data_IF_444579386395
#
_entry.id   IF_444579386395
#
_cell.length_a   1.000
_cell.length_b   1.000
_cell.length_c   1.000
_cell.angle_alpha   90.00
_cell.angle_beta   90.00
_cell.angle_gamma   90.00
#
_symmetry.space_group_name_H-M   'P 1'
#
loop_
_entity.id
_entity.type
_entity.pdbx_description
1 polymer ?
#
# COMPACT_ATOMS: atom_id res chain seq x y z
N UNK A 1 -52.37 -24.86 -25.46
CA UNK A 1 -52.26 -23.36 -26.76
C UNK A 1 -51.16 -22.09 -26.23
N UNK A 2 -50.45 -21.68 -27.26
CA UNK A 2 -49.40 -20.43 -26.72
C UNK A 2 -50.06 -19.34 -27.75
N UNK A 3 -49.82 -18.14 -27.11
CA UNK A 3 -49.87 -17.18 -27.88
C UNK A 3 -48.83 -15.84 -27.95
N UNK A 4 -49.00 -15.12 -29.37
CA UNK A 4 -48.06 -14.17 -29.93
C UNK A 4 -47.36 -13.41 -28.90
N UNK A 5 -46.15 -13.50 -28.64
CA UNK A 5 -46.06 -12.46 -28.07
C UNK A 5 -46.00 -10.72 -28.62
N UNK A 6 -46.01 -10.84 -29.79
CA UNK A 6 -45.96 -9.34 -30.49
C UNK A 6 -47.28 -9.23 -31.37
N UNK A 7 -47.93 -10.29 -31.45
CA UNK A 7 -49.54 -9.88 -31.88
C UNK A 7 -50.75 -10.11 -30.82
N UNK A 8 -50.65 -10.64 -30.23
CA UNK A 8 -51.45 -11.35 -29.13
C UNK A 8 -52.34 -12.73 -30.07
N UNK A 9 -52.44 -13.47 -31.27
CA UNK A 9 -53.09 -14.21 -31.65
C UNK A 9 -53.11 -15.16 -30.77
N UNK A 10 -53.89 -16.42 -30.52
CA UNK A 10 -53.53 -17.57 -30.28
C UNK A 10 -53.31 -18.31 -31.19
N UNK A 11 -52.25 -19.07 -31.13
CA UNK A 11 -51.77 -20.21 -32.11
C UNK A 11 -51.71 -21.91 -31.43
N UNK A 12 -52.12 -23.10 -32.31
CA UNK A 12 -51.38 -23.89 -31.80
C UNK A 12 -50.36 -24.25 -30.76
N UNK A 13 -50.19 -24.90 -29.92
CA UNK A 13 -49.19 -25.54 -28.90
C UNK A 13 -47.80 -26.09 -29.89
N UNK A 14 -48.00 -26.65 -30.96
CA UNK A 14 -46.90 -26.89 -31.93
C UNK A 14 -46.50 -26.13 -32.94
N UNK A 15 -47.50 -24.93 -33.04
CA UNK A 15 -46.84 -23.58 -34.09
C UNK A 15 -45.16 -23.13 -33.91
N UNK A 16 -44.89 -23.44 -34.46
CA UNK A 16 -43.07 -22.50 -34.57
C UNK A 16 -42.85 -21.33 -35.02
N UNK A 17 -44.12 -20.91 -35.85
CA UNK A 17 -44.05 -19.46 -36.14
C UNK A 17 -45.55 -19.17 -36.03
N UNK A 18 -46.04 -17.77 -35.55
CA UNK A 18 -47.30 -16.59 -35.32
C UNK A 18 -47.90 -17.01 -36.96
N UNK A 19 -49.18 -17.76 -37.29
CA UNK A 19 -50.12 -17.54 -38.88
C UNK A 19 -50.02 -16.11 -39.00
N UNK A 20 -50.35 -15.45 -37.87
CA UNK A 20 -50.44 -13.66 -38.58
C UNK A 20 -49.53 -13.27 -38.43
N UNK A 21 -48.08 -13.46 -38.37
CA UNK A 21 -47.21 -12.22 -38.19
C UNK A 21 -45.91 -12.95 -38.64
N UNK A 22 -45.83 -13.88 -38.37
CA UNK A 22 -44.90 -14.81 -38.77
C UNK A 22 -43.77 -14.81 -38.15
N UNK A 23 -43.98 -14.30 -37.17
CA UNK A 23 -42.64 -14.03 -35.77
C UNK A 23 -42.39 -15.81 -34.88
N UNK A 24 -41.33 -16.05 -35.10
CA UNK A 24 -41.16 -16.92 -33.72
C UNK A 24 -41.84 -17.26 -32.73
N UNK A 25 -42.34 -18.26 -32.61
CA UNK A 25 -42.95 -18.39 -30.83
C UNK A 25 -42.17 -19.05 -30.21
N UNK A 26 -40.92 -19.70 -30.22
CA UNK A 26 -39.89 -20.31 -29.60
C UNK A 26 -38.94 -19.28 -29.23
N UNK A 27 -39.31 -19.36 -27.59
CA UNK A 27 -38.51 -18.41 -26.60
C UNK A 27 -36.75 -18.78 -26.74
N UNK A 28 -36.39 -19.62 -27.57
CA UNK A 28 -35.09 -19.81 -27.50
C UNK A 28 -34.02 -18.58 -28.13
N UNK A 29 -34.51 -17.68 -28.92
CA UNK A 29 -34.06 -17.09 -30.09
C UNK A 29 -34.01 -16.01 -29.16
N UNK A 30 -34.44 -15.17 -28.19
CA UNK A 30 -34.51 -14.52 -27.45
C UNK A 30 -33.19 -14.22 -27.00
N UNK A 31 -32.80 -15.45 -26.00
CA UNK A 31 -32.00 -15.91 -24.61
C UNK A 31 -30.65 -15.86 -25.87
N UNK A 32 -30.46 -15.96 -26.63
CA UNK A 32 -29.16 -15.76 -27.47
C UNK A 32 -28.30 -14.64 -27.88
N UNK A 33 -29.54 -14.05 -28.53
CA UNK A 33 -29.44 -12.59 -28.87
C UNK A 33 -29.46 -11.70 -27.49
N UNK A 34 -29.76 -11.67 -26.69
CA UNK A 34 -29.51 -11.06 -25.26
C UNK A 34 -27.82 -11.12 -25.33
N UNK A 35 -27.49 -13.01 -25.09
CA UNK A 35 -25.98 -13.72 -24.56
C UNK A 35 -24.97 -12.67 -25.44
N UNK A 36 -25.87 -12.97 -26.71
CA UNK A 36 -24.33 -12.17 -27.10
C UNK A 36 -24.39 -10.62 -27.24
N UNK A 37 -25.06 -9.90 -27.06
CA UNK A 37 -25.24 -8.44 -26.89
C UNK A 37 -24.80 -8.21 -25.53
N UNK A 38 -24.67 -8.60 -24.29
CA UNK A 38 -24.13 -8.74 -23.36
C UNK A 38 -22.47 -9.12 -23.20
N UNK A 39 -21.76 -10.19 -23.80
CA UNK A 39 -20.48 -10.68 -24.21
C UNK A 39 -19.63 -9.25 -25.16
N UNK A 40 -20.44 -8.61 -26.36
CA UNK A 40 -20.19 -7.68 -26.65
C UNK A 40 -19.85 -6.24 -25.96
N UNK A 41 -20.66 -6.34 -25.16
CA UNK A 41 -20.53 -4.66 -23.83
C UNK A 41 -19.36 -5.00 -23.01
N UNK A 42 -19.38 -6.57 -22.59
CA UNK A 42 -18.06 -6.66 -21.51
C UNK A 42 -16.62 -6.98 -22.34
N UNK A 43 -17.10 -7.44 -23.60
CA UNK A 43 -15.67 -7.22 -24.12
C UNK A 43 -15.12 -5.70 -24.56
N UNK A 44 -15.99 -4.84 -24.68
CA UNK A 44 -15.79 -3.40 -24.98
C UNK A 44 -15.13 -2.23 -23.66
N UNK A 45 -15.88 -2.95 -22.33
CA UNK A 45 -15.35 -2.31 -20.93
C UNK A 45 -14.45 -3.01 -20.68
N UNK A 46 -14.19 -4.41 -21.16
CA UNK A 46 -12.73 -5.16 -20.54
C UNK A 46 -11.46 -4.26 -21.57
N UNK A 47 -11.71 -3.49 -22.99
CA UNK A 47 -10.72 -3.16 -23.82
C UNK A 47 -10.61 -1.58 -23.60
N UNK A 48 -11.38 -1.14 -22.91
CA UNK A 48 -11.07 0.33 -22.42
C UNK A 48 -10.62 0.06 -21.00
N UNK A 49 -10.65 -0.92 -20.11
CA UNK A 49 -10.40 -0.98 -18.94
C UNK A 49 -9.00 -1.27 -19.07
N UNK A 50 -8.27 -1.98 -20.30
CA UNK A 50 -6.76 -2.48 -20.32
C UNK A 50 -5.75 -1.25 -21.06
N UNK A 51 -6.65 -0.20 -21.92
CA UNK A 51 -6.23 0.77 -22.41
C UNK A 51 -5.98 2.03 -21.35
N UNK A 52 -7.20 2.18 -20.46
CA UNK A 52 -6.99 2.94 -19.15
C UNK A 52 -5.84 2.19 -18.20
N UNK A 53 -5.83 1.22 -18.18
CA UNK A 53 -4.49 0.78 -17.22
C UNK A 53 -3.82 0.84 -17.90
N UNK A 54 -3.22 0.75 -19.08
CA UNK A 54 -1.98 1.13 -20.16
C UNK A 54 -1.54 2.56 -20.07
N UNK A 55 -2.66 3.41 -19.78
CA UNK A 55 -2.55 4.53 -19.63
C UNK A 55 -1.71 5.06 -18.36
N UNK A 56 -2.48 4.77 -17.20
CA UNK A 56 -1.97 5.41 -15.78
C UNK A 56 -0.86 4.47 -15.68
N UNK A 57 -0.83 2.99 -16.27
CA UNK A 57 0.88 2.47 -16.19
C UNK A 57 1.90 3.10 -16.66
N UNK A 58 1.81 3.41 -18.02
CA UNK A 58 2.53 4.97 -18.44
C UNK A 58 2.78 6.27 -18.04
N UNK A 59 1.73 6.40 -17.32
CA UNK A 59 1.66 7.89 -16.82
C UNK A 59 2.40 7.78 -15.23
N UNK A 60 2.03 7.20 -15.07
CA UNK A 60 2.83 6.56 -13.58
C UNK A 60 3.76 6.25 -13.58
N UNK A 61 4.78 5.31 -15.06
CA UNK A 61 6.43 5.41 -14.41
C UNK A 61 7.26 6.59 -15.38
N UNK A 62 6.25 7.75 -15.86
CA UNK A 62 7.17 9.01 -16.74
C UNK A 62 6.84 9.64 -14.80
N UNK A 63 5.56 9.58 -13.90
CA UNK A 63 6.09 10.62 -12.70
C UNK A 63 6.63 9.56 -12.10
N UNK A 64 7.33 8.73 -11.92
CA UNK A 64 7.60 7.52 -10.89
C UNK A 64 9.33 8.47 -11.55
N UNK A 65 9.91 7.98 -12.81
CA UNK A 65 10.58 8.57 -13.08
C UNK A 65 11.22 9.99 -13.10
N UNK A 66 10.56 10.94 -13.37
CA UNK A 66 10.53 12.44 -12.71
C UNK A 66 10.70 12.62 -11.38
N UNK A 67 9.81 11.91 -10.39
CA UNK A 67 10.19 11.72 -8.94
C UNK A 67 11.66 11.24 -9.13
N UNK A 68 11.80 10.43 -8.75
CA UNK A 68 13.25 9.51 -8.72
C UNK A 68 14.40 10.24 -9.12
N UNK A 69 14.67 10.90 -10.12
CA UNK A 69 15.50 12.20 -10.59
C UNK A 69 15.37 13.17 -9.96
N UNK A 70 14.53 13.60 -9.55
CA UNK A 70 14.40 14.88 -8.61
C UNK A 70 14.34 15.26 -6.88
N UNK A 71 14.10 13.50 -6.83
CA UNK A 71 15.07 12.98 -5.13
C UNK A 71 16.39 12.97 -5.38
N UNK A 72 17.23 12.42 -6.36
CA UNK A 72 18.11 12.16 -6.23
C UNK A 72 19.62 13.12 -6.63
N UNK A 73 18.68 14.06 -7.30
CA UNK A 73 19.17 15.65 -7.61
C UNK A 73 18.94 16.09 -6.26
N UNK A 74 18.07 16.11 -5.37
CA UNK A 74 17.82 17.54 -4.66
C UNK A 74 18.89 16.53 -3.25
N UNK A 75 18.79 15.09 -3.25
CA UNK A 75 19.34 14.23 -2.45
C UNK A 75 21.11 14.69 -2.75
N UNK A 76 21.60 14.54 -3.80
CA UNK A 76 23.05 14.57 -3.95
C UNK A 76 23.20 16.33 -3.62
N UNK A 77 22.25 17.11 -3.50
CA UNK A 77 22.64 18.56 -3.35
C UNK A 77 22.47 18.72 -1.52
N UNK A 78 21.76 18.18 -1.33
CA UNK A 78 21.49 18.19 0.36
C UNK A 78 22.66 17.64 1.03
N UNK A 79 22.79 16.11 0.51
CA UNK A 79 24.13 16.08 0.80
C UNK A 79 25.41 16.65 1.42
N UNK A 80 25.97 16.81 -0.22
CA UNK A 80 26.54 18.07 -0.42
C UNK A 80 26.83 19.35 0.40
N UNK A 81 25.73 19.65 0.39
CA UNK A 81 25.57 21.21 1.38
C UNK A 81 25.59 21.11 2.76
N UNK A 82 24.97 20.27 3.66
CA UNK A 82 24.81 20.30 4.87
C UNK A 82 25.75 18.78 4.99
N UNK A 83 26.19 17.87 4.42
CA UNK A 83 26.91 16.85 5.18
C UNK A 83 26.17 15.92 6.36
N UNK A 84 27.59 16.32 7.32
CA UNK A 84 26.86 15.71 8.74
C UNK A 84 26.00 16.27 9.25
N UNK A 85 25.54 17.69 9.26
CA UNK A 85 24.28 18.19 9.58
C UNK A 85 23.08 17.27 8.68
N UNK A 86 23.25 16.94 7.79
CA UNK A 86 21.82 16.73 6.88
C UNK A 86 20.93 15.77 7.60
N UNK A 87 20.95 14.65 8.17
CA UNK A 87 20.75 13.90 8.78
C UNK A 87 19.81 14.73 9.63
N UNK A 88 20.67 15.32 10.85
CA UNK A 88 20.04 15.91 11.76
C UNK A 88 18.95 17.11 11.46
N UNK A 89 18.96 17.79 10.42
CA UNK A 89 18.25 19.11 9.70
C UNK A 89 17.14 18.37 9.58
N UNK A 90 16.87 16.70 8.61
CA UNK A 90 15.98 16.09 8.16
C UNK A 90 15.42 15.64 9.39
N UNK A 91 15.85 14.82 10.68
CA UNK A 91 14.91 14.85 11.71
C UNK A 91 14.35 16.52 12.67
N UNK A 92 14.60 16.80 12.35
CA UNK A 92 14.19 18.34 13.38
C UNK A 92 13.30 18.46 11.97
N UNK A 93 12.99 18.58 10.84
CA UNK A 93 11.65 19.17 9.86
C UNK A 93 10.57 17.58 10.08
N UNK A 94 11.40 16.39 10.51
CA UNK A 94 10.34 15.61 10.38
C UNK A 94 9.86 15.53 11.93
N UNK A 95 10.18 15.73 13.00
CA UNK A 95 9.60 16.24 13.99
C UNK A 95 8.26 17.05 14.21
N UNK A 96 8.96 18.38 13.39
CA UNK A 96 8.06 19.95 12.84
C UNK A 96 7.03 18.89 12.24
N UNK A 97 6.44 18.21 11.05
CA UNK A 97 5.53 17.81 10.32
C UNK A 97 5.11 16.99 11.74
N UNK A 98 5.53 16.21 12.09
CA UNK A 98 5.18 14.95 13.29
C UNK A 98 4.51 15.72 14.24
N UNK A 99 4.59 17.23 14.70
CA UNK A 99 4.63 18.16 15.55
C UNK A 99 2.78 18.50 14.85
N UNK A 100 2.97 19.25 13.97
CA UNK A 100 1.73 19.56 12.88
C UNK A 100 0.68 18.56 12.75
N UNK A 101 0.95 17.09 12.78
CA UNK A 101 0.15 16.26 12.64
C UNK A 101 -0.57 16.04 13.71
N UNK A 102 0.12 15.81 15.42
CA UNK A 102 -0.60 15.79 16.53
C UNK A 102 -1.30 16.88 16.55
N UNK A 103 -1.34 18.37 16.38
CA UNK A 103 -1.97 19.54 16.51
C UNK A 103 -3.27 19.29 15.75
N UNK A 104 -3.43 18.76 14.16
CA UNK A 104 -4.62 18.73 13.53
C UNK A 104 -5.23 17.64 14.01
N UNK A 105 -4.18 16.48 14.89
CA UNK A 105 -4.99 15.18 15.19
C UNK A 105 -5.77 15.67 16.55
N UNK A 106 -5.08 16.48 17.62
CA UNK A 106 -5.78 16.90 18.92
C UNK A 106 -7.01 18.03 18.37
N UNK A 107 -7.19 18.37 17.39
CA UNK A 107 -8.18 19.74 17.38
C UNK A 107 -9.15 18.55 16.22
N UNK A 108 -9.05 17.62 15.34
CA UNK A 108 -10.16 16.84 15.32
C UNK A 108 -10.29 15.75 16.45
N UNK A 109 -9.66 15.49 17.54
CA UNK A 109 -10.32 14.57 18.76
C UNK A 109 -10.98 15.41 19.59
N UNK A 110 -11.38 16.44 19.43
CA UNK A 110 -12.85 16.68 19.94
C UNK A 110 -14.00 16.17 19.11
N UNK A 111 -14.01 15.68 18.01
CA UNK A 111 -15.15 15.14 17.24
C UNK A 111 -14.83 13.72 17.02
N UNK A 112 -13.42 13.39 17.24
CA UNK A 112 -13.41 11.57 17.11
C UNK A 112 -12.57 11.24 18.07
N UNK A 113 -13.00 10.75 19.45
CA UNK A 113 -12.01 10.28 20.62
C UNK A 113 -10.74 9.71 19.93
N UNK A 114 -11.07 8.69 19.09
CA UNK A 114 -9.75 7.79 18.54
C UNK A 114 -8.08 8.70 18.22
N UNK A 115 -8.80 9.99 17.23
CA UNK A 115 -7.43 10.68 16.87
C UNK A 115 -7.41 11.61 18.25
N UNK A 116 -7.83 11.96 19.13
CA UNK A 116 -7.06 12.59 20.17
C UNK A 116 -6.30 11.12 21.14
N UNK A 117 -6.76 10.12 21.34
CA UNK A 117 -6.13 9.00 22.31
C UNK A 117 -4.69 8.48 21.09
N UNK A 118 -4.85 8.56 19.75
CA UNK A 118 -3.45 8.78 18.86
C UNK A 118 -2.56 9.87 19.10
N UNK A 119 -3.13 10.85 19.46
CA UNK A 119 -2.16 12.16 18.94
C UNK A 119 -1.75 12.44 20.38
N UNK A 120 -1.85 11.43 21.49
CA UNK A 120 -1.84 11.99 22.91
C UNK A 120 -0.28 10.60 22.98
N UNK A 121 -0.60 9.75 22.01
CA UNK A 121 0.43 8.40 22.49
C UNK A 121 1.47 8.95 21.11
N UNK A 122 1.41 9.50 20.31
CA UNK A 122 2.45 10.29 19.14
C UNK A 122 3.06 11.46 19.98
N UNK A 123 2.58 12.58 21.00
CA UNK A 123 3.58 12.93 21.37
C UNK A 123 3.93 12.51 22.53
N UNK A 124 3.36 11.64 23.45
CA UNK A 124 4.38 10.81 24.57
C UNK A 124 5.65 10.00 23.75
N UNK A 125 5.19 9.46 22.90
CA UNK A 125 6.15 9.15 22.44
C UNK A 125 7.44 10.05 21.27
N UNK A 126 7.30 10.98 21.36
CA UNK A 126 7.78 12.20 20.69
C UNK A 126 9.03 11.89 20.13
N UNK A 127 9.80 11.93 21.29
CA UNK A 127 11.27 11.86 21.84
C UNK A 127 12.05 10.06 21.18
N UNK A 128 11.39 9.48 21.06
CA UNK A 128 11.38 8.38 20.68
C UNK A 128 11.51 8.18 19.18
N UNK A 129 10.04 8.85 18.29
CA UNK A 129 10.48 8.94 16.99
C UNK A 129 11.11 9.85 16.77
N UNK A 130 11.69 11.03 16.71
CA UNK A 130 12.85 11.70 16.86
C UNK A 130 13.83 10.83 16.71
N UNK A 131 14.60 10.17 18.09
CA UNK A 131 15.37 9.25 18.04
C UNK A 131 15.49 8.02 17.03
N UNK A 132 14.35 7.79 16.32
CA UNK A 132 14.19 6.49 15.50
C UNK A 132 14.44 7.40 14.42
N UNK A 133 13.84 8.52 13.79
CA UNK A 133 14.15 9.11 12.97
C UNK A 133 15.58 9.79 12.62
N UNK A 134 16.17 10.18 13.78
CA UNK A 134 17.86 10.46 13.55
C UNK A 134 18.91 8.99 13.54
N UNK A 135 18.31 8.13 14.25
CA UNK A 135 18.94 7.16 13.62
C UNK A 135 18.76 6.67 12.20
N UNK A 136 17.88 6.28 11.94
CA UNK A 136 17.46 5.91 10.25
C UNK A 136 17.98 6.71 9.42
N UNK A 137 18.27 8.09 9.40
CA UNK A 137 18.59 9.05 8.81
C UNK A 137 20.24 9.03 8.65
N UNK A 138 20.61 9.60 9.89
CA UNK A 138 22.37 8.33 9.95
C UNK A 138 22.81 7.37 9.54
N UNK A 139 21.99 6.60 9.63
CA UNK A 139 22.21 4.85 9.26
C UNK A 139 22.07 4.86 8.04
N UNK A 140 21.44 5.52 7.32
CA UNK A 140 21.37 5.82 5.87
C UNK A 140 22.11 6.45 5.16
N UNK A 141 22.44 7.65 5.98
CA UNK A 141 24.16 8.83 5.10
C UNK A 141 24.86 8.14 5.50
N UNK A 142 25.60 7.10 6.83
CA UNK A 142 26.98 5.81 6.74
C UNK A 142 26.75 5.44 5.60
N UNK A 143 25.75 4.61 5.59
CA UNK A 143 25.57 3.39 4.25
C UNK A 143 26.16 4.37 3.24
N UNK A 144 26.09 5.38 2.66
CA UNK A 144 26.02 6.41 1.86
C UNK A 144 27.29 6.23 1.84
N UNK A 145 28.23 6.66 2.39
CA UNK A 145 29.32 7.23 2.94
C UNK A 145 30.57 6.05 2.94
N UNK A 146 30.59 5.43 3.45
CA UNK A 146 31.21 4.45 4.12
C UNK A 146 30.57 2.84 3.63
N UNK A 147 30.24 3.08 2.45
CA UNK A 147 29.51 1.75 2.32
C UNK A 147 29.97 0.42 2.20
N UNK A 148 31.89 0.22 2.22
CA UNK A 148 32.44 -0.89 2.24
C UNK A 148 32.43 -1.49 3.66
N UNK A 149 32.73 -1.04 4.51
CA UNK A 149 32.63 -0.98 6.15
C UNK A 149 31.42 -0.94 6.78
N UNK A 150 30.16 -0.09 6.34
CA UNK A 150 29.47 0.26 6.93
C UNK A 150 28.14 -0.97 6.99
N UNK A 151 28.17 -2.16 5.31
CA UNK A 151 27.99 -3.49 5.30
C UNK A 151 27.02 -3.85 6.12
N UNK A 152 28.09 -4.31 7.06
CA UNK A 152 27.56 -5.17 8.13
C UNK A 152 26.99 -4.39 9.25
N UNK A 153 27.16 -2.96 9.31
CA UNK A 153 26.60 -2.51 10.94
C UNK A 153 24.94 -1.83 10.20
N UNK A 154 25.03 -1.90 8.81
CA UNK A 154 23.81 -0.87 8.68
C UNK A 154 22.56 -2.10 8.43
N UNK A 155 22.43 -3.36 8.28
CA UNK A 155 21.52 -4.13 8.77
C UNK A 155 21.18 -4.29 10.49
N UNK A 156 21.83 -4.21 11.06
CA UNK A 156 21.70 -4.32 12.76
C UNK A 156 21.12 -3.11 13.12
N UNK A 157 21.44 -2.22 12.88
CA UNK A 157 21.16 -0.43 12.63
C UNK A 157 19.34 -0.77 12.51
N UNK A 158 19.43 -1.11 11.22
CA UNK A 158 18.19 -1.22 10.43
C UNK A 158 17.00 -2.29 11.22
N UNK A 159 17.41 -3.03 12.07
CA UNK A 159 16.78 -3.82 12.51
C UNK A 159 15.99 -3.41 13.72
N UNK A 160 17.03 -3.08 14.53
CA UNK A 160 16.39 -2.19 15.65
C UNK A 160 15.64 -0.83 15.51
N UNK A 161 15.80 -0.10 14.53
CA UNK A 161 14.77 0.53 13.85
C UNK A 161 13.50 0.13 13.54
N UNK A 162 13.46 -0.78 12.95
CA UNK A 162 12.54 -1.83 12.29
C UNK A 162 11.50 -2.68 14.04
N UNK A 163 11.97 -2.60 14.95
CA UNK A 163 11.77 -3.33 15.70
C UNK A 163 11.03 -2.36 16.55
N UNK A 164 11.98 -1.18 17.14
CA UNK A 164 10.96 -0.04 18.41
C UNK A 164 9.94 0.88 17.29
N UNK A 165 9.89 0.76 16.03
CA UNK A 165 8.84 1.01 14.91
C UNK A 165 7.35 -0.46 15.09
N UNK A 166 8.22 -1.57 15.23
CA UNK A 166 6.36 -2.71 15.27
C UNK A 166 6.46 -2.54 16.97
N UNK A 167 6.94 -2.40 17.93
CA UNK A 167 6.79 -2.10 19.20
C UNK A 167 5.62 -0.80 19.39
N UNK A 168 6.29 0.69 18.58
CA UNK A 168 5.28 1.76 19.21
C UNK A 168 3.87 1.34 17.84
N UNK A 169 3.81 0.36 16.81
CA UNK A 169 2.93 0.19 15.73
C UNK A 169 1.91 -1.08 16.78
N UNK A 170 2.07 -1.74 17.41
CA UNK A 170 1.50 -2.54 18.88
C UNK A 170 1.07 -1.40 19.87
N UNK A 171 1.13 -0.24 20.23
CA UNK A 171 0.71 0.38 21.23
C UNK A 171 -0.47 1.39 20.71
N UNK A 172 -0.12 1.40 19.28
CA UNK A 172 -1.08 2.09 18.84
C UNK A 172 -2.58 0.98 18.36
N UNK A 173 -2.24 -0.11 18.03
CA UNK A 173 -3.12 -1.20 17.98
C UNK A 173 -4.13 -1.63 19.29
N UNK A 174 -3.35 -1.26 20.11
CA UNK A 174 -3.82 -1.94 21.38
C UNK A 174 -4.60 -0.52 21.64
N UNK A 175 -4.46 0.65 21.39
CA UNK A 175 -5.56 2.20 21.82
C UNK A 175 -6.52 2.13 20.99
N UNK A 176 -6.32 1.42 19.93
CA UNK A 176 -7.41 1.22 18.79
C UNK A 176 -8.52 0.40 19.05
N UNK A 177 -7.91 -0.58 19.40
CA UNK A 177 -8.73 -2.20 19.34
C UNK A 177 -9.43 -1.52 21.27
N UNK A 178 -9.21 -0.62 21.96
CA UNK A 178 -10.18 -0.12 22.97
C UNK A 178 -11.15 0.64 22.63
N UNK A 179 -11.51 1.25 21.31
CA UNK A 179 -12.42 2.23 20.76
C UNK A 179 -13.11 1.60 19.61
N UNK A 180 -12.83 0.55 18.74
CA UNK A 180 -13.56 -0.07 17.74
C UNK A 180 -13.58 -1.52 17.92
N UNK A 181 -13.51 -2.22 19.35
CA UNK A 181 -14.22 -3.14 19.86
C UNK A 181 -13.34 -4.28 18.76
N UNK A 182 -12.58 -4.59 18.02
CA UNK A 182 -12.18 -5.24 16.76
C UNK A 182 -10.58 -6.42 17.45
N UNK A 183 -11.51 -7.55 17.84
CA UNK A 183 -10.24 -8.47 18.51
C UNK A 183 -9.47 -8.64 17.85
N UNK A 184 -9.04 -8.62 16.42
CA UNK A 184 -7.81 -9.27 15.69
C UNK A 184 -7.04 -7.65 15.74
N UNK A 185 -7.50 -6.31 16.05
CA UNK A 185 -6.30 -5.93 16.54
C UNK A 185 -5.11 -6.10 17.39
N UNK A 186 -6.33 -6.29 18.64
CA UNK A 186 -5.64 -6.65 20.00
C UNK A 186 -4.67 -7.70 19.71
N UNK A 187 -4.91 -9.06 18.93
CA UNK A 187 -4.52 -10.35 19.12
C UNK A 187 -3.34 -9.94 18.29
N UNK A 188 -3.31 -8.74 17.09
CA UNK A 188 -1.89 -8.40 16.45
C UNK A 188 -0.79 -8.19 17.18
N UNK A 189 -1.23 -7.20 17.92
CA UNK A 189 -0.48 -6.45 19.01
C UNK A 189 -0.04 -7.13 19.88
N UNK A 190 -0.64 -7.96 20.46
CA UNK A 190 -0.32 -8.84 21.71
C UNK A 190 0.94 -9.84 21.14
N UNK A 191 0.79 -10.46 19.86
CA UNK A 191 1.34 -11.22 19.02
C UNK A 191 3.05 -10.51 18.90
N UNK A 192 3.03 -9.37 18.54
CA UNK A 192 4.47 -8.36 18.09
C UNK A 192 4.43 -8.17 19.67
N UNK A 193 4.36 -7.25 20.38
CA UNK A 193 4.57 -7.49 21.73
C UNK A 193 5.28 -8.46 22.35
N UNK A 194 4.07 -9.97 22.81
CA UNK A 194 4.93 -11.04 23.41
C UNK A 194 6.67 -11.88 22.50
N UNK A 195 6.17 -11.58 21.51
CA UNK A 195 7.15 -12.90 20.26
C UNK A 195 7.92 -11.37 20.00
N UNK A 196 8.34 -10.45 20.31
CA UNK A 196 9.15 -8.92 20.09
C UNK A 196 10.43 -9.14 19.89
N UNK A 197 11.39 -10.40 20.93
CA UNK A 197 12.79 -10.75 20.77
C UNK A 197 12.75 -12.01 19.78
N UNK A 198 12.39 -12.71 19.62
CA UNK A 198 11.62 -13.80 18.28
C UNK A 198 11.61 -13.11 17.21
N UNK A 199 10.86 -11.99 16.65
CA UNK A 199 10.89 -11.17 15.76
C UNK A 199 11.92 -10.20 15.49
N UNK A 200 12.37 -9.93 16.85
CA UNK A 200 14.50 -8.77 16.73
C UNK A 200 14.89 -10.55 15.94
N UNK A 201 15.43 -11.27 16.42
CA UNK A 201 15.78 -12.98 15.82
C UNK A 201 16.13 -12.63 14.50
N UNK A 202 14.73 -13.04 13.80
CA UNK A 202 14.36 -13.48 12.44
C UNK A 202 14.85 -12.08 11.76
N UNK A 203 14.23 -10.97 11.87
CA UNK A 203 14.43 -9.66 11.32
C UNK A 203 15.87 -9.29 11.03
N UNK A 204 16.62 -9.60 12.00
CA UNK A 204 18.16 -9.09 11.83
C UNK A 204 18.73 -10.15 11.34
N UNK A 205 18.60 -12.20 11.12
CA UNK A 205 18.91 -13.06 9.95
C UNK A 205 18.78 -12.47 8.86
N UNK A 206 17.64 -12.55 8.90
CA UNK A 206 16.83 -11.71 7.57
C UNK A 206 17.19 -10.51 6.60
N UNK A 207 17.87 -9.64 7.73
CA UNK A 207 18.37 -8.52 7.12
C UNK A 207 19.42 -8.87 6.68
N UNK A 208 20.37 -9.13 7.54
CA UNK A 208 22.01 -9.79 7.35
C UNK A 208 22.37 -10.91 6.21
N UNK A 209 20.93 -11.64 5.79
CA UNK A 209 20.96 -12.74 4.39
C UNK A 209 20.67 -11.80 3.17
N UNK A 210 19.94 -10.73 3.36
CA UNK A 210 19.96 -9.48 2.44
C UNK A 210 20.71 -8.94 1.67
N UNK A 211 21.76 -8.60 2.71
CA UNK A 211 22.30 -7.58 2.39
C UNK A 211 24.24 -8.26 1.85
N UNK A 212 24.74 -8.95 2.63
CA UNK A 212 25.34 -9.82 2.64
C UNK A 212 25.36 -11.39 1.59
N UNK A 213 24.47 -11.75 1.20
CA UNK A 213 23.89 -12.99 -0.01
C UNK A 213 23.72 -12.20 -1.20
N UNK A 214 21.89 -11.66 -0.94
CA UNK A 214 21.18 -11.68 -2.31
C UNK A 214 22.09 -10.30 -3.07
N UNK A 215 22.45 -9.27 -2.55
CA UNK A 215 22.62 -8.05 -3.20
C UNK A 215 23.83 -8.66 -4.14
N UNK A 216 24.53 -8.91 -3.94
CA UNK A 216 25.87 -9.41 -4.21
C UNK A 216 25.39 -10.14 -5.39
N UNK A 217 24.83 -11.38 -5.06
CA UNK A 217 24.23 -12.24 -6.34
C UNK A 217 23.21 -11.73 -7.80
N UNK A 218 22.38 -10.91 -7.16
CA UNK A 218 21.70 -10.04 -8.48
C UNK A 218 22.61 -9.58 -8.88
N UNK A 219 23.88 -8.10 -8.02
CA UNK A 219 24.72 -7.80 -9.12
C UNK A 219 25.39 -8.50 -9.95
N UNK A 220 25.65 -9.54 -9.60
CA UNK A 220 26.29 -10.72 -10.32
C UNK A 220 25.85 -11.20 -11.96
N UNK A 221 24.22 -11.85 -11.44
CA UNK A 221 23.49 -11.67 -12.63
C UNK A 221 22.96 -10.89 -13.49
N UNK A 222 23.09 -9.26 -13.20
CA UNK A 222 22.64 -8.14 -13.72
C UNK A 222 24.18 -7.68 -14.39
N UNK A 223 25.06 -8.48 -14.64
CA UNK A 223 26.30 -8.34 -15.44
C UNK A 223 26.02 -8.97 -16.40
N UNK A 224 25.58 -10.61 -16.75
CA UNK A 224 25.63 -11.50 -17.63
C UNK A 224 24.47 -10.77 -18.49
#
# INVERSE_FOLDING_TARGET
MTYCTKCGKKNDDDAEFCDKCGISLDTTDKEDSIKKHTKKTENKIEKKAEEFGRSIEKAGKRFESKIDNSIKDFQKWYDNKFKLFGPLIWSFLGLIILRLIIIVMGRSGDDIIVFGDIGDLLYSYLLIFFGLMLLNFYNSYLNRIYKKQYRFIYPAISTISCIVTLWIISKILIKLDTHLEVPFLASIANFIDENIFVLFIVILVLSYCIELFIKPLAKEMSHK
#
